data_IF_700602151153
#
_entry.id   IF_700602151153
#
_cell.length_a   1.000
_cell.length_b   1.000
_cell.length_c   1.000
_cell.angle_alpha   90.00
_cell.angle_beta   90.00
_cell.angle_gamma   90.00
#
_symmetry.space_group_name_H-M   'P 1'
#
loop_
_entity.id
_entity.type
_entity.pdbx_description
1 polymer ?
#
# COMPACT_ATOMS: atom_id res chain seq x y z
N UNK A 1 20.51 26.00 -36.03
CA UNK A 1 19.45 26.51 -35.77
C UNK A 1 19.31 24.46 -36.15
N UNK A 2 18.91 23.19 -35.34
CA UNK A 2 18.05 22.49 -35.99
C UNK A 2 17.66 21.20 -34.98
N UNK A 3 16.82 21.80 -34.16
CA UNK A 3 15.68 21.08 -33.04
C UNK A 3 15.14 19.72 -33.86
N UNK A 4 15.21 19.08 -32.29
CA UNK A 4 14.42 17.93 -32.70
C UNK A 4 15.05 16.58 -32.58
N UNK A 5 15.25 15.61 -31.82
CA UNK A 5 13.81 15.17 -30.98
C UNK A 5 14.53 14.18 -29.27
N UNK A 6 14.12 15.67 -28.86
CA UNK A 6 14.00 14.54 -27.35
C UNK A 6 12.63 13.27 -27.21
N UNK A 7 13.08 12.29 -27.17
CA UNK A 7 12.12 11.10 -27.24
C UNK A 7 11.33 10.81 -26.10
N UNK A 8 10.30 10.61 -26.26
CA UNK A 8 8.87 10.18 -25.02
C UNK A 8 9.58 9.52 -24.30
N UNK A 9 9.68 10.39 -22.88
CA UNK A 9 10.49 10.16 -21.47
C UNK A 9 9.26 8.23 -21.37
N UNK A 10 10.60 7.12 -21.22
CA UNK A 10 10.28 5.89 -20.65
C UNK A 10 9.17 5.61 -19.38
N UNK A 11 8.17 5.67 -19.58
CA UNK A 11 7.01 5.26 -18.54
C UNK A 11 7.52 3.73 -18.34
N UNK A 12 8.57 3.63 -17.66
CA UNK A 12 8.76 2.78 -16.88
C UNK A 12 7.33 1.93 -16.44
N UNK A 13 7.36 1.18 -16.60
CA UNK A 13 5.68 0.30 -15.45
C UNK A 13 6.63 0.39 -14.11
N UNK A 14 5.13 0.94 -13.33
CA UNK A 14 5.27 0.59 -11.92
C UNK A 14 5.69 -0.94 -11.53
N UNK A 15 6.94 -1.52 -11.42
CA UNK A 15 7.04 -2.84 -11.27
C UNK A 15 6.61 -3.38 -9.65
N UNK A 16 5.56 -2.41 -8.86
CA UNK A 16 5.12 -2.83 -7.46
C UNK A 16 3.46 -3.46 -7.98
N UNK A 17 3.07 -2.77 -8.91
CA UNK A 17 1.67 -3.29 -9.67
C UNK A 17 1.58 -4.71 -9.75
N UNK A 18 2.59 -5.59 -10.81
CA UNK A 18 2.49 -6.95 -10.99
C UNK A 18 3.07 -7.56 -9.68
N UNK A 19 4.38 -7.03 -8.76
CA UNK A 19 4.37 -8.08 -7.55
C UNK A 19 3.14 -8.14 -6.86
N UNK A 20 2.73 -6.99 -6.35
CA UNK A 20 1.58 -6.91 -5.20
C UNK A 20 0.75 -7.67 -5.77
N UNK A 21 0.10 -7.40 -6.81
CA UNK A 21 -0.75 -8.43 -7.50
C UNK A 21 -0.51 -9.82 -7.39
N UNK A 22 0.95 -10.44 -8.04
CA UNK A 22 1.32 -11.50 -7.69
C UNK A 22 1.11 -12.50 -6.21
N UNK A 23 1.85 -11.25 -4.97
CA UNK A 23 1.78 -11.35 -3.91
C UNK A 23 0.01 -11.53 -3.29
N UNK A 24 -0.91 -10.59 -3.59
CA UNK A 24 -2.26 -10.66 -2.96
C UNK A 24 -2.96 -11.85 -3.50
N UNK A 25 -2.70 -12.37 -4.99
CA UNK A 25 -3.55 -13.38 -5.40
C UNK A 25 -2.58 -14.96 -4.63
N UNK A 26 -1.90 -14.47 -4.38
CA UNK A 26 -0.81 -15.70 -3.88
C UNK A 26 -1.45 -16.26 -2.58
N UNK A 27 -1.68 -17.60 -2.35
CA UNK A 27 -2.09 -18.85 -1.29
C UNK A 27 -0.87 -18.07 0.03
N UNK A 28 0.04 -17.48 0.19
CA UNK A 28 0.67 -17.05 0.98
C UNK A 28 -0.16 -16.52 2.25
N UNK A 29 0.60 -16.69 3.67
CA UNK A 29 0.03 -16.11 4.53
C UNK A 29 -0.15 -14.85 5.03
N UNK A 30 -1.00 -14.44 5.75
CA UNK A 30 -1.61 -12.92 5.71
C UNK A 30 -1.04 -12.45 7.07
N UNK A 31 -0.86 -10.87 7.46
CA UNK A 31 -0.50 -10.32 8.40
C UNK A 31 -1.31 -9.03 8.22
N UNK A 32 -1.81 -8.54 9.56
CA UNK A 32 -2.30 -7.21 9.59
C UNK A 32 -1.44 -6.63 10.26
N UNK A 33 -1.02 -5.16 10.08
CA UNK A 33 -0.19 -4.31 10.99
C UNK A 33 -1.06 -2.75 11.38
N UNK A 34 -0.58 -1.96 12.04
CA UNK A 34 -1.34 -0.74 13.04
C UNK A 34 0.19 0.22 13.38
N UNK A 35 -0.11 1.36 11.97
CA UNK A 35 1.32 2.49 12.49
C UNK A 35 0.35 3.48 12.94
N UNK A 36 1.44 4.64 13.83
CA UNK A 36 0.56 6.34 13.78
C UNK A 36 1.46 7.06 13.70
N UNK A 37 1.55 8.27 13.92
CA UNK A 37 2.60 9.13 13.74
C UNK A 37 2.32 10.30 14.75
N UNK A 38 3.20 10.99 15.01
CA UNK A 38 2.86 11.81 15.88
C UNK A 38 2.09 12.87 15.71
N UNK A 39 1.38 13.39 14.43
CA UNK A 39 0.70 14.23 13.67
C UNK A 39 -0.87 13.58 13.57
N UNK A 40 -0.70 12.60 14.08
CA UNK A 40 -2.54 11.71 14.12
C UNK A 40 -2.67 10.78 12.74
N UNK A 41 -1.51 10.84 11.85
CA UNK A 41 -1.58 9.83 10.76
C UNK A 41 -1.73 8.48 11.29
N UNK A 42 -2.68 7.79 10.62
CA UNK A 42 -3.04 6.00 11.05
C UNK A 42 -2.61 5.80 9.50
N UNK A 43 -2.30 4.41 9.89
CA UNK A 43 -1.52 3.36 8.58
C UNK A 43 -2.31 2.33 9.13
N UNK A 44 -2.78 1.07 8.02
CA UNK A 44 -3.08 0.04 8.39
C UNK A 44 -2.78 -1.05 7.14
N UNK A 45 -1.93 -2.38 7.29
CA UNK A 45 -1.30 -2.87 6.37
C UNK A 45 -1.72 -4.38 6.31
N UNK A 46 -2.28 -4.79 5.80
CA UNK A 46 -2.61 -6.01 5.11
C UNK A 46 -0.61 -6.74 4.48
N UNK A 47 -0.27 -7.40 5.06
CA UNK A 47 0.92 -8.18 4.31
C UNK A 47 1.25 -9.88 4.20
N UNK A 48 2.19 -9.90 2.89
CA UNK A 48 2.43 -11.43 3.12
C UNK A 48 3.89 -11.50 3.01
N UNK A 49 4.62 -12.73 3.10
CA UNK A 49 6.22 -12.14 2.94
C UNK A 49 7.07 -13.11 1.82
N UNK A 50 7.35 -12.18 1.16
CA UNK A 50 8.04 -12.41 0.36
C UNK A 50 9.85 -12.29 0.25
N UNK A 51 10.24 -13.18 -0.38
CA UNK A 51 11.84 -13.57 -0.02
C UNK A 51 12.17 -12.79 1.10
N UNK A 52 11.70 -13.28 2.56
CA UNK A 52 12.21 -13.11 3.84
C UNK A 52 12.04 -11.79 3.88
N UNK A 53 10.83 -10.90 3.14
CA UNK A 53 10.54 -9.47 3.90
C UNK A 53 9.17 -9.58 3.49
N UNK A 54 8.04 -8.45 4.27
CA UNK A 54 7.16 -8.23 4.74
C UNK A 54 6.42 -7.17 3.44
N UNK A 55 5.48 -7.91 2.51
CA UNK A 55 4.99 -6.93 1.63
C UNK A 55 3.72 -6.08 1.91
N UNK A 56 3.36 -5.17 1.60
CA UNK A 56 2.15 -4.74 2.01
C UNK A 56 1.42 -4.96 0.53
N UNK A 57 0.26 -6.03 0.43
CA UNK A 57 -0.91 -6.39 -0.38
C UNK A 57 -1.66 -5.18 -0.50
N UNK A 58 -2.29 -4.57 0.44
CA UNK A 58 -3.31 -4.00 1.02
C UNK A 58 -3.37 -2.60 2.11
N UNK A 59 -3.33 -1.43 2.12
CA UNK A 59 -2.63 -0.47 2.41
C UNK A 59 -4.10 0.45 3.17
N UNK A 60 -4.17 0.80 4.23
CA UNK A 60 -5.25 2.09 4.49
C UNK A 60 -4.48 3.39 5.34
N UNK A 61 -4.60 4.25 4.89
CA UNK A 61 -4.28 5.45 5.19
C UNK A 61 -5.62 6.40 5.82
N UNK A 62 -5.62 6.94 7.35
CA UNK A 62 -6.35 7.84 8.02
C UNK A 62 -5.93 8.56 7.85
N UNK A 63 -6.14 9.69 7.11
CA UNK A 63 -5.72 11.36 7.60
C UNK A 63 -6.23 12.17 8.69
N UNK A 64 -5.50 13.35 9.03
CA UNK A 64 -5.94 14.01 10.14
C UNK A 64 -7.58 14.38 10.47
N UNK A 65 -8.14 14.66 8.94
CA UNK A 65 -9.30 14.66 8.88
C UNK A 65 -10.42 13.45 9.02
N UNK A 66 -9.53 12.39 9.45
CA UNK A 66 -10.28 10.74 9.74
C UNK A 66 -10.77 10.35 7.91
N UNK A 67 -10.43 10.88 6.82
CA UNK A 67 -10.79 10.53 5.76
C UNK A 67 -10.31 9.10 5.61
N UNK A 68 -10.99 7.97 5.04
CA UNK A 68 -10.04 6.90 4.85
C UNK A 68 -9.41 6.66 3.25
N UNK A 69 -8.33 6.25 2.97
CA UNK A 69 -7.62 6.46 1.75
C UNK A 69 -7.61 4.85 1.70
N UNK A 70 -7.68 4.37 0.08
CA UNK A 70 -7.27 2.85 0.76
C UNK A 70 -6.30 2.42 -0.86
N UNK A 71 -5.19 1.51 -0.96
CA UNK A 71 -4.40 0.85 -2.01
C UNK A 71 -4.51 -0.42 -1.82
N UNK A 72 -3.97 -0.46 -2.99
CA UNK A 72 -4.42 -2.01 -3.32
C UNK A 72 -3.55 -1.96 -4.72
N UNK A 73 -3.37 -3.39 -5.49
CA UNK A 73 -2.88 -3.55 -6.63
C UNK A 73 -3.82 -3.00 -8.12
N UNK A 74 -5.10 -2.37 -7.56
CA UNK A 74 -6.03 -2.06 -8.15
C UNK A 74 -5.58 -0.35 -8.34
N UNK A 75 -5.52 0.12 -7.26
CA UNK A 75 -4.81 1.28 -6.54
C UNK A 75 -3.62 1.67 -6.38
N UNK A 76 -2.46 1.92 -6.67
CA UNK A 76 -1.28 1.86 -6.09
C UNK A 76 -1.27 3.51 -5.61
N UNK A 77 -2.28 4.27 -5.96
CA UNK A 77 -1.66 5.67 -5.58
C UNK A 77 -2.46 6.51 -6.59
N UNK A 78 -3.03 8.07 -5.50
CA UNK A 78 -4.04 9.11 -5.89
C UNK A 78 -3.37 9.89 -5.95
N UNK A 79 -4.27 11.08 -5.85
CA UNK A 79 -3.68 12.51 -5.38
C UNK A 79 -3.40 12.76 -3.98
N UNK A 80 -3.77 11.87 -3.25
CA UNK A 80 -3.43 11.55 -1.80
C UNK A 80 -2.23 10.75 -1.14
N UNK A 81 -1.96 9.61 -1.82
CA UNK A 81 -0.58 9.06 -1.20
C UNK A 81 -0.76 8.01 -2.13
N UNK A 82 -0.06 6.60 -1.42
CA UNK A 82 0.22 5.43 -1.93
C UNK A 82 0.23 4.24 -1.66
N UNK A 83 -0.16 3.34 -1.90
CA UNK A 83 0.94 2.05 -0.78
C UNK A 83 2.06 2.38 -1.10
N UNK A 84 2.51 1.69 0.19
CA UNK A 84 4.32 1.68 -0.24
C UNK A 84 4.78 1.24 -0.83
N UNK A 85 6.57 1.61 -1.25
CA UNK A 85 6.84 1.43 -2.26
C UNK A 85 8.25 0.13 -1.60
N UNK A 86 7.98 0.39 -0.43
CA UNK A 86 9.29 -0.70 0.07
C UNK A 86 8.52 -1.72 1.63
N UNK A 87 9.07 -2.29 1.46
CA UNK A 87 9.00 -3.62 2.66
C UNK A 87 8.29 -3.05 4.03
N UNK A 88 7.93 -3.37 4.70
CA UNK A 88 7.45 -2.86 5.76
C UNK A 88 8.54 -3.26 6.80
N UNK A 89 8.65 -2.15 7.66
CA UNK A 89 9.30 -2.62 9.13
C UNK A 89 8.92 -2.90 9.76
N UNK A 90 8.23 -4.05 9.87
CA UNK A 90 7.32 -4.90 10.83
C UNK A 90 8.09 -4.89 12.74
N UNK A 91 8.84 -4.33 13.01
CA UNK A 91 9.48 -4.44 14.49
C UNK A 91 9.03 -3.13 15.00
N UNK A 92 8.63 -2.30 13.56
CA UNK A 92 8.02 -0.18 14.02
C UNK A 92 6.56 -0.51 13.95
N UNK A 93 6.08 -1.77 13.63
CA UNK A 93 4.33 -1.70 13.20
C UNK A 93 4.01 -2.68 15.15
N UNK A 94 2.59 -2.34 14.77
CA UNK A 94 1.73 -3.09 16.39
C UNK A 94 0.66 -4.11 15.26
N UNK A 95 1.25 -5.31 15.44
CA UNK A 95 0.62 -6.64 14.80
C UNK A 95 -1.30 -6.29 15.53
N UNK A 96 -2.16 -6.36 14.24
CA UNK A 96 -3.65 -6.47 14.57
C UNK A 96 -4.28 -7.52 14.44
N UNK A 97 -5.33 -8.00 14.69
CA UNK A 97 -6.13 -8.86 13.50
C UNK A 97 -6.81 -8.73 12.56
N UNK A 98 -7.16 -9.52 11.30
CA UNK A 98 -7.51 -9.64 10.34
C UNK A 98 -9.05 -8.73 10.28
N UNK A 99 -9.59 -9.33 11.42
CA UNK A 99 -11.18 -8.96 11.20
C UNK A 99 -10.95 -7.01 11.93
N UNK A 100 -9.70 -6.18 12.20
CA UNK A 100 -9.73 -4.57 13.13
C UNK A 100 -9.34 -4.08 11.41
N UNK A 101 -8.71 -5.04 10.65
CA UNK A 101 -8.39 -4.40 9.28
C UNK A 101 -9.62 -4.15 8.76
N UNK A 102 -10.60 -5.18 8.55
CA UNK A 102 -11.42 -5.60 7.87
C UNK A 102 -12.23 -4.57 8.05
N UNK A 103 -12.53 -4.29 9.13
CA UNK A 103 -13.31 -2.96 9.48
C UNK A 103 -13.39 -1.76 9.15
N UNK A 104 -12.25 -1.60 9.08
CA UNK A 104 -11.37 -0.01 8.34
C UNK A 104 -11.47 -0.40 6.89
N UNK A 105 -11.21 -1.43 6.43
CA UNK A 105 -11.61 -1.76 5.08
C UNK A 105 -12.44 -1.04 4.14
N UNK A 106 -13.41 -1.61 4.97
CA UNK A 106 -15.06 -1.61 4.59
C UNK A 106 -15.24 -0.68 4.78
N UNK A 107 -14.94 0.36 5.75
CA UNK A 107 -15.92 2.11 5.95
C UNK A 107 -14.98 3.20 4.91
N UNK A 108 -14.01 2.92 4.17
CA UNK A 108 -13.53 3.54 3.05
C UNK A 108 -14.07 3.52 2.06
N UNK A 109 -15.34 2.59 1.98
CA UNK A 109 -16.78 2.72 0.73
C UNK A 109 -16.38 1.16 0.04
N UNK A 110 -16.47 0.82 -1.37
CA UNK A 110 -16.48 0.01 -2.07
C UNK A 110 -14.74 -0.19 -2.78
N UNK A 111 -14.27 -1.05 -2.72
CA UNK A 111 -13.04 -1.25 -3.27
C UNK A 111 -13.22 -2.16 -4.45
#
# INVERSE_FOLDING_TARGET
MRSGESRVGDVFPDLRQPLIKQLAESGAPRRHWHAADEDGGVWLFESVEGDGEHWAIRQVEIDARRSVHRYWWGLLQDDHGFLTDQPLEIWDLTEITEEAFEAVWAAGGPA
#
